data_IF_327595417808
#
_entry.id   IF_327595417808
#
_cell.length_a   1.000
_cell.length_b   1.000
_cell.length_c   1.000
_cell.angle_alpha   90.00
_cell.angle_beta   90.00
_cell.angle_gamma   90.00
#
_symmetry.space_group_name_H-M   'P 1'
#
loop_
_entity.id
_entity.type
_entity.pdbx_description
1 polymer ?
#
# COMPACT_ATOMS: atom_id res chain seq x y z
N UNK A 1 7.82 -4.13 -11.52
CA UNK A 1 7.13 -5.24 -12.03
C UNK A 1 6.06 -5.54 -11.07
N UNK A 2 6.13 -5.32 -9.81
CA UNK A 2 5.23 -5.30 -8.44
C UNK A 2 4.10 -3.94 -8.75
N UNK A 3 5.05 -2.88 -8.86
CA UNK A 3 3.75 -1.17 -9.00
C UNK A 3 2.97 -1.22 -10.49
N UNK A 4 3.34 -2.15 -11.59
CA UNK A 4 2.17 -2.38 -12.52
C UNK A 4 0.95 -3.11 -12.73
N UNK A 5 1.20 -4.33 -11.44
CA UNK A 5 0.41 -5.74 -11.52
C UNK A 5 -0.32 -4.96 -10.35
N UNK A 6 0.10 -4.27 -9.18
CA UNK A 6 -0.73 -3.08 -8.09
C UNK A 6 -1.29 -2.42 -8.92
N UNK A 7 -1.01 -1.36 -9.42
CA UNK A 7 -1.68 -0.41 -10.05
C UNK A 7 -2.82 -0.98 -11.07
N UNK A 8 -2.33 -1.68 -11.57
CA UNK A 8 -3.79 -2.75 -12.49
C UNK A 8 -4.93 -2.98 -11.67
N UNK A 9 -4.66 -3.94 -10.20
CA UNK A 9 -5.37 -4.50 -9.82
C UNK A 9 -6.11 -3.14 -8.90
N UNK A 10 -5.32 -2.12 -8.37
CA UNK A 10 -6.24 -1.23 -7.52
C UNK A 10 -7.24 0.24 -8.36
N UNK A 11 -6.64 -0.01 -10.27
CA UNK A 11 -7.85 0.47 -11.07
C UNK A 11 -8.74 -0.54 -11.11
N UNK A 12 -9.01 -2.08 -10.67
CA UNK A 12 -10.10 -3.08 -11.27
C UNK A 12 -10.90 -3.05 -9.90
N UNK A 13 -10.11 -2.52 -8.76
CA UNK A 13 -10.86 -2.60 -7.42
C UNK A 13 -11.51 -1.71 -7.48
N UNK A 14 -11.33 -0.31 -7.36
CA UNK A 14 -11.83 0.80 -7.42
C UNK A 14 -13.31 0.84 -8.39
N UNK A 15 -13.41 -0.39 -9.19
CA UNK A 15 -15.16 -0.69 -9.86
C UNK A 15 -15.71 -1.33 -9.53
N UNK A 16 -15.49 -1.85 -8.60
CA UNK A 16 -16.13 -3.41 -7.49
C UNK A 16 -15.49 -2.91 -6.12
N UNK A 17 -15.20 -2.29 -5.68
CA UNK A 17 -15.11 -1.88 -4.10
C UNK A 17 -16.80 -2.18 -3.68
N UNK A 18 -16.71 -2.20 -2.26
CA UNK A 18 -18.30 -1.99 -1.93
C UNK A 18 -17.60 -2.11 -0.39
N UNK A 19 -18.72 -1.32 0.66
CA UNK A 19 -18.49 -0.27 1.55
C UNK A 19 -18.16 -1.41 2.94
N UNK A 20 -18.52 -2.79 2.64
CA UNK A 20 -17.91 -4.12 3.23
C UNK A 20 -15.81 -3.73 2.98
N UNK A 21 -15.75 -3.73 1.95
CA UNK A 21 -14.41 -3.83 1.30
C UNK A 21 -13.70 -2.65 1.67
N UNK A 22 -14.51 -1.72 1.81
CA UNK A 22 -14.11 0.12 2.13
C UNK A 22 -13.60 0.19 3.59
N UNK A 23 -14.70 -0.69 4.66
CA UNK A 23 -14.43 -0.54 6.22
C UNK A 23 -13.73 -1.93 6.61
N UNK A 24 -13.08 -2.71 5.72
CA UNK A 24 -12.22 -3.67 5.84
C UNK A 24 -10.90 -2.80 5.61
N UNK A 25 -10.58 -2.51 4.77
CA UNK A 25 -9.71 -1.77 4.23
C UNK A 25 -8.71 -0.51 5.13
N UNK A 26 -10.22 0.18 6.18
CA UNK A 26 -9.96 1.02 6.66
C UNK A 26 -9.32 0.95 8.37
N UNK A 27 -10.31 -0.37 8.69
CA UNK A 27 -9.92 -1.30 9.60
C UNK A 27 -8.33 -1.44 9.44
N UNK A 28 -7.66 -2.07 8.72
CA UNK A 28 -6.30 -2.78 8.47
C UNK A 28 -5.49 -1.68 8.18
N UNK A 29 -5.75 -0.23 7.74
CA UNK A 29 -5.03 0.76 7.81
C UNK A 29 -4.98 1.57 9.44
N UNK A 30 -5.88 1.91 10.03
CA UNK A 30 -6.46 1.68 11.39
C UNK A 30 -4.92 0.85 12.71
N UNK A 31 -5.02 -0.56 12.38
CA UNK A 31 -4.25 -1.12 13.23
C UNK A 31 -2.99 -1.03 12.39
N UNK A 32 -2.52 -0.17 11.01
CA UNK A 32 -1.15 -0.37 10.96
C UNK A 32 -0.39 0.46 11.59
N UNK A 33 -1.38 1.86 11.55
CA UNK A 33 -0.91 3.05 12.14
C UNK A 33 -0.96 2.72 13.72
N UNK A 34 -2.16 2.09 14.56
CA UNK A 34 -1.40 1.37 15.72
C UNK A 34 -0.21 0.81 15.93
N UNK A 35 -0.28 0.08 15.02
CA UNK A 35 1.45 -0.90 14.71
C UNK A 35 2.87 0.37 14.99
N UNK A 36 2.43 0.88 13.99
CA UNK A 36 3.55 2.24 13.46
C UNK A 36 4.00 2.83 14.51
N UNK A 37 2.58 3.58 15.66
CA UNK A 37 3.15 4.29 16.59
C UNK A 37 3.53 3.73 17.85
N UNK A 38 3.26 1.66 17.85
CA UNK A 38 3.85 1.20 18.96
C UNK A 38 5.27 0.82 18.53
N UNK A 39 5.88 0.75 17.06
CA UNK A 39 7.05 0.24 16.72
C UNK A 39 6.98 -0.94 16.62
N UNK A 40 5.88 -1.26 16.46
CA UNK A 40 5.74 -3.17 16.52
C UNK A 40 5.91 -3.55 14.59
N UNK A 41 6.76 -3.39 14.22
CA UNK A 41 7.59 -3.57 13.25
C UNK A 41 7.15 -4.60 12.18
N UNK A 42 7.02 -5.97 12.76
CA UNK A 42 6.51 -6.86 12.59
C UNK A 42 5.38 -6.94 12.26
N UNK A 43 4.45 -6.30 13.30
CA UNK A 43 2.76 -6.18 12.83
C UNK A 43 2.46 -5.46 11.47
N UNK A 44 3.36 -3.91 11.26
CA UNK A 44 3.40 -2.75 10.79
C UNK A 44 3.06 -3.51 9.24
N UNK A 45 4.35 -4.50 9.10
CA UNK A 45 4.57 -4.94 7.86
C UNK A 45 3.26 -6.34 7.45
N UNK A 46 3.51 -6.87 8.39
CA UNK A 46 2.18 -7.47 8.10
C UNK A 46 0.85 -7.52 7.60
N UNK A 47 0.62 -5.87 8.46
CA UNK A 47 -0.83 -5.15 8.02
C UNK A 47 -0.60 -4.54 6.53
N UNK A 48 0.54 -4.12 6.18
CA UNK A 48 0.71 -3.58 4.77
C UNK A 48 0.56 -4.37 3.72
N UNK A 49 0.83 -5.87 4.12
CA UNK A 49 0.73 -7.12 3.24
C UNK A 49 -0.74 -7.15 2.93
N UNK A 50 -1.50 -7.47 3.99
CA UNK A 50 -3.01 -7.65 4.26
C UNK A 50 -3.38 -6.36 3.37
N UNK A 51 -2.79 -5.01 4.14
CA UNK A 51 -4.03 -4.34 3.03
C UNK A 51 -3.57 -4.18 1.30
N UNK A 52 -2.34 -4.80 0.62
CA UNK A 52 -2.65 -4.71 -0.79
C UNK A 52 -3.27 -6.07 -1.37
N UNK A 53 -3.49 -7.30 -0.69
CA UNK A 53 -3.85 -8.69 -0.75
C UNK A 53 -5.24 -8.27 -0.63
N UNK A 54 -5.89 -7.41 0.43
CA UNK A 54 -7.77 -6.91 0.48
C UNK A 54 -7.93 -6.17 -1.62
N UNK A 55 -6.51 -5.46 -1.65
CA UNK A 55 -6.74 -4.87 -2.88
C UNK A 55 -6.77 -5.87 -4.35
N UNK A 56 -5.90 -6.54 -4.07
CA UNK A 56 -5.96 -7.60 -5.07
C UNK A 56 -7.22 -8.55 -5.30
N UNK A 57 -7.66 -9.08 -3.81
CA UNK A 57 -8.96 -10.35 -3.77
C UNK A 57 -9.99 -9.39 -4.11
N UNK A 58 -10.30 -7.93 -3.90
CA UNK A 58 -11.26 -7.04 -4.87
C UNK A 58 -11.42 -7.06 -6.37
N UNK A 59 -10.00 -6.86 -6.47
CA UNK A 59 -10.11 -6.67 -8.31
C UNK A 59 -10.24 -8.05 -9.03
N UNK A 60 -10.55 -9.38 -7.79
CA UNK A 60 -11.10 -10.60 -8.55
C UNK A 60 -10.62 -11.47 -9.55
N UNK A 61 -9.44 -10.72 -10.06
CA UNK A 61 -8.43 -11.22 -10.90
C UNK A 61 -7.38 -12.73 -10.54
N UNK A 62 -7.79 -13.50 -10.77
CA UNK A 62 -6.66 -14.62 -9.90
C UNK A 62 -5.42 -14.94 -10.27
N UNK A 63 -5.43 -14.39 -11.78
CA UNK A 63 -4.05 -14.53 -12.21
C UNK A 63 -2.70 -13.47 -11.61
N UNK A 64 -3.29 -12.20 -11.31
CA UNK A 64 -2.84 -10.74 -11.22
C UNK A 64 -2.31 -11.00 -9.20
N UNK A 65 -3.65 -12.05 -8.74
CA UNK A 65 -3.23 -12.72 -7.35
C UNK A 65 -1.95 -13.29 -7.38
N UNK A 66 -2.00 -14.43 -8.08
CA UNK A 66 -1.40 -15.85 -8.24
C UNK A 66 0.32 -15.22 -8.64
N UNK A 67 0.09 -14.08 -9.63
CA UNK A 67 1.63 -13.24 -9.66
C UNK A 67 2.12 -12.42 -8.44
N UNK A 68 1.01 -11.76 -7.89
CA UNK A 68 1.48 -10.93 -6.76
C UNK A 68 1.91 -11.81 -5.63
N UNK A 69 1.39 -13.46 -5.01
CA UNK A 69 2.30 -14.20 -4.43
C UNK A 69 3.29 -15.00 -4.52
N UNK A 70 4.18 -14.93 -5.81
CA UNK A 70 5.31 -15.23 -6.07
C UNK A 70 6.33 -14.18 -6.08
N UNK A 71 5.82 -12.53 -5.90
CA UNK A 71 6.56 -11.32 -5.86
C UNK A 71 6.57 -11.05 -4.42
N UNK A 72 5.42 -11.12 -3.39
CA UNK A 72 5.38 -10.68 -2.42
C UNK A 72 6.47 -10.59 -1.69
N UNK A 73 7.63 -11.86 -1.52
CA UNK A 73 8.35 -12.16 -0.57
C UNK A 73 9.73 -11.42 -0.64
N UNK A 74 9.95 -10.95 -1.55
CA UNK A 74 10.49 -9.84 -2.37
C UNK A 74 11.13 -8.52 -1.69
N UNK A 75 9.26 -8.30 -1.41
CA UNK A 75 9.04 -7.35 -0.99
C UNK A 75 8.92 -6.65 -0.11
N UNK A 76 8.67 -8.22 1.30
CA UNK A 76 9.27 -7.97 3.00
C UNK A 76 10.57 -7.20 3.24
N UNK A 77 10.86 -7.95 2.60
CA UNK A 77 12.77 -7.10 2.36
C UNK A 77 12.82 -5.74 2.24
N UNK A 78 12.22 -5.49 1.02
CA UNK A 78 12.46 -4.13 0.78
C UNK A 78 11.65 -3.54 2.12
N UNK A 79 10.37 -3.32 2.31
CA UNK A 79 10.27 -2.43 3.26
C UNK A 79 10.63 -2.66 4.63
N UNK A 80 11.41 -3.84 5.12
CA UNK A 80 12.14 -3.58 6.25
C UNK A 80 13.30 -2.99 6.13
N UNK A 81 13.61 -3.19 4.91
CA UNK A 81 15.27 -1.71 4.79
C UNK A 81 14.90 -0.64 4.59
N UNK A 82 13.56 0.13 4.77
CA UNK A 82 13.62 1.36 3.83
C UNK A 82 12.57 1.84 5.64
N UNK A 83 12.37 1.10 6.54
CA UNK A 83 12.25 1.37 7.72
C UNK A 83 13.18 2.26 8.39
N UNK A 84 14.85 1.75 7.95
CA UNK A 84 16.04 2.59 8.25
C UNK A 84 16.26 4.10 7.71
N UNK A 85 15.46 4.40 6.94
CA UNK A 85 14.81 5.74 6.16
C UNK A 85 14.05 6.40 6.06
N UNK A 86 13.01 5.84 6.55
CA UNK A 86 11.40 6.38 7.02
C UNK A 86 10.54 5.55 8.54
N UNK A 87 10.32 7.01 8.60
CA UNK A 87 9.23 6.21 10.40
C UNK A 87 8.39 5.79 10.26
N UNK A 88 8.26 4.78 10.91
CA UNK A 88 7.28 3.55 10.98
C UNK A 88 5.65 4.18 10.50
N UNK A 89 5.84 5.04 10.97
CA UNK A 89 4.37 6.18 11.18
C UNK A 89 4.48 6.33 9.70
N UNK A 90 5.52 7.29 8.98
CA UNK A 90 4.81 8.09 7.53
C UNK A 90 4.59 7.03 6.26
N UNK A 91 5.62 5.98 6.75
CA UNK A 91 4.87 4.26 6.02
C UNK A 91 3.88 3.89 6.41
N UNK A 92 3.10 3.65 7.67
CA UNK A 92 1.57 3.40 7.68
C UNK A 92 1.02 4.52 6.68
N UNK A 93 1.11 5.85 7.38
CA UNK A 93 0.24 6.97 6.57
C UNK A 93 0.01 7.24 5.07
N UNK A 94 1.10 7.36 4.74
CA UNK A 94 0.98 6.86 3.22
C UNK A 94 -0.43 6.04 2.65
N UNK A 95 -0.69 4.62 3.40
CA UNK A 95 -2.05 4.45 2.77
C UNK A 95 -3.14 4.95 2.75
N UNK A 96 -2.96 5.75 3.52
CA UNK A 96 -4.55 6.89 3.48
C UNK A 96 -4.99 7.75 2.75
N UNK A 97 -3.63 7.73 1.80
CA UNK A 97 -3.94 8.99 -0.05
C UNK A 97 -4.16 7.72 -0.58
N UNK A 98 -3.98 6.21 -0.52
CA UNK A 98 -4.45 5.37 -1.70
C UNK A 98 -5.73 4.64 -1.47
N UNK A 99 -6.16 4.84 0.07
CA UNK A 99 -7.52 4.50 0.43
C UNK A 99 -8.26 5.44 0.14
N UNK A 100 -8.42 6.88 0.02
CA UNK A 100 -9.04 7.75 -0.42
C UNK A 100 -9.24 7.87 -1.90
N UNK A 101 -8.37 7.45 -2.76
CA UNK A 101 -8.15 7.02 -3.88
C UNK A 101 -8.97 6.04 -4.50
N UNK A 102 -8.97 4.71 -3.88
CA UNK A 102 -10.16 3.67 -3.79
C UNK A 102 -11.67 3.98 -3.68
N UNK A 103 -11.69 4.73 -2.46
CA UNK A 103 -12.69 5.27 -2.58
C UNK A 103 -13.71 6.36 -3.43
N UNK A 104 -12.83 7.21 -4.10
CA UNK A 104 -13.22 7.42 -5.02
C UNK A 104 -14.68 6.42 -6.28
N UNK A 105 -13.89 5.77 -6.31
CA UNK A 105 -14.25 4.91 -7.19
C UNK A 105 -14.05 5.45 -8.68
N UNK A 106 -12.89 5.85 -8.87
CA UNK A 106 -12.21 6.29 -10.12
C UNK A 106 -10.95 5.51 -10.28
N UNK A 107 -11.08 4.64 -11.50
CA UNK A 107 -10.35 3.55 -11.58
C UNK A 107 -9.05 3.96 -11.97
N UNK A 108 -8.48 5.64 -12.60
CA UNK A 108 -7.75 6.02 -12.99
C UNK A 108 -6.72 6.38 -12.59
N UNK A 109 -7.84 7.23 -10.80
CA UNK A 109 -7.15 7.88 -9.82
C UNK A 109 -6.47 6.83 -9.00
N UNK A 110 -7.41 5.31 -8.50
CA UNK A 110 -6.53 4.36 -7.88
C UNK A 110 -4.84 3.89 -8.44
N UNK A 111 -5.07 3.77 -9.93
CA UNK A 111 -4.33 3.26 -10.68
C UNK A 111 -2.98 3.97 -10.13
N UNK A 112 -3.15 5.37 -10.34
CA UNK A 112 -2.30 6.49 -10.33
C UNK A 112 -1.72 6.56 -8.44
N UNK A 113 -2.49 6.37 -7.84
CA UNK A 113 -2.08 6.43 -6.53
C UNK A 113 -1.51 5.04 -5.93
N UNK A 114 -2.05 4.49 -6.24
CA UNK A 114 -1.01 2.93 -6.44
C UNK A 114 0.41 2.67 -6.44
N UNK A 115 0.36 3.29 -8.02
CA UNK A 115 1.75 3.21 -8.89
C UNK A 115 2.81 4.32 -7.90
N UNK A 116 2.39 5.53 -8.02
CA UNK A 116 3.17 6.26 -6.93
C UNK A 116 3.17 5.65 -5.32
N UNK A 117 2.61 4.86 -4.97
CA UNK A 117 2.40 4.63 -3.59
C UNK A 117 3.90 3.31 -3.62
N UNK A 118 4.09 2.62 -4.83
CA UNK A 118 4.82 1.73 -4.50
C UNK A 118 6.12 2.24 -5.07
N UNK A 119 6.09 2.99 -5.98
CA UNK A 119 7.54 3.95 -7.08
C UNK A 119 8.22 4.82 -5.47
N UNK A 120 7.16 5.16 -4.87
CA UNK A 120 8.13 6.37 -3.88
C UNK A 120 8.67 5.53 -2.68
N UNK A 121 8.09 4.22 -2.43
CA UNK A 121 9.15 3.13 -1.51
C UNK A 121 10.20 3.06 -2.49
N UNK A 122 10.30 2.83 -3.92
CA UNK A 122 11.73 2.43 -4.59
C UNK A 122 12.43 3.58 -4.92
N UNK A 123 12.35 4.66 -4.24
CA UNK A 123 13.53 5.75 -4.70
C UNK A 123 14.29 6.18 -3.42
N UNK A 124 15.31 6.02 -3.07
CA UNK A 124 16.03 6.63 -2.47
C UNK A 124 15.76 7.93 -2.03
N UNK A 125 15.31 8.49 -0.41
CA UNK A 125 14.81 9.50 -0.13
C UNK A 125 16.41 10.71 -0.74
N UNK A 126 15.70 11.47 -1.55
CA UNK A 126 16.15 12.65 -1.90
C UNK A 126 16.17 13.36 -0.73
N UNK A 127 17.59 14.03 -0.64
CA UNK A 127 18.25 14.40 0.37
C UNK A 127 17.09 15.30 1.32
N UNK A 128 16.70 15.42 2.69
CA UNK A 128 15.71 16.27 2.99
C UNK A 128 16.45 17.69 3.77
N UNK A 129 16.95 18.17 2.44
CA UNK A 129 17.88 19.18 2.77
C UNK A 129 17.19 21.03 2.22
N UNK A 130 15.75 20.72 2.19
CA UNK A 130 15.19 21.39 1.56
C UNK A 130 13.87 21.98 1.98
N UNK A 131 13.89 22.08 3.46
CA UNK A 131 13.33 23.11 4.04
C UNK A 131 14.23 23.84 5.10
N UNK A 132 14.76 25.08 4.50
CA UNK A 132 15.15 25.88 4.72
C UNK A 132 14.31 27.23 5.60
N UNK A 133 14.65 27.70 6.55
CA UNK A 133 14.27 28.21 7.46
C UNK A 133 13.02 28.64 7.93
#
# INVERSE_FOLDING_TARGET
>A
MRAALESLSARTAATRLTEADAATLRHLLDEMIEAAQKQDTQRMVRLDNDFHETILQIAGNKLLYQLWKTLQFGFWTIVTTRISSFKLEQLAYRHEELLAALMTYEPEKAAQAMLRHIEDLGRPPEDCHHLKP
#
